data_IF_807335066128
#
_entry.id   IF_807335066128
#
_cell.length_a   1.000
_cell.length_b   1.000
_cell.length_c   1.000
_cell.angle_alpha   90.00
_cell.angle_beta   90.00
_cell.angle_gamma   90.00
#
_symmetry.space_group_name_H-M   'P 1'
#
loop_
_entity.id
_entity.type
_entity.pdbx_description
1 polymer ?
#
# COMPACT_ATOMS: atom_id res chain seq x y z
N UNK A 1 -33.75 -26.79 7.40
CA UNK A 1 -33.60 -25.82 8.44
C UNK A 1 -31.92 -25.07 8.37
N UNK A 2 -32.23 -24.18 7.71
CA UNK A 2 -30.62 -23.90 7.87
C UNK A 2 -30.56 -23.23 9.40
N UNK A 3 -30.05 -23.23 10.12
CA UNK A 3 -29.53 -23.26 11.33
C UNK A 3 -29.16 -21.36 11.00
N UNK A 4 -29.68 -20.13 11.17
CA UNK A 4 -28.73 -19.26 11.07
C UNK A 4 -27.63 -19.02 12.25
N UNK A 5 -26.70 -18.87 11.73
CA UNK A 5 -25.47 -19.05 13.34
C UNK A 5 -25.32 -17.16 13.22
N UNK A 6 -25.78 -16.47 14.31
CA UNK A 6 -25.05 -15.10 14.71
C UNK A 6 -24.30 -15.49 15.06
N UNK A 7 -22.89 -14.83 14.88
CA UNK A 7 -21.56 -14.44 15.03
C UNK A 7 -21.17 -13.25 15.43
N UNK A 8 -20.93 -12.54 16.63
CA UNK A 8 -19.95 -11.51 16.74
C UNK A 8 -18.66 -11.60 17.34
N UNK A 9 -17.61 -10.93 16.44
CA UNK A 9 -16.40 -11.28 16.85
C UNK A 9 -15.47 -9.40 17.41
N UNK A 10 -15.65 -9.01 18.29
CA UNK A 10 -15.08 -7.55 18.41
C UNK A 10 -13.67 -7.65 17.76
N UNK A 11 -13.27 -6.74 17.69
CA UNK A 11 -12.30 -6.18 17.00
C UNK A 11 -11.43 -4.97 17.08
N UNK A 12 -10.44 -4.65 17.63
CA UNK A 12 -9.49 -4.00 18.15
C UNK A 12 -8.88 -3.11 16.94
N UNK A 13 -9.75 -1.97 16.35
CA UNK A 13 -9.08 -1.42 15.12
C UNK A 13 -7.47 -0.17 15.26
N UNK A 14 -7.90 0.59 16.33
CA UNK A 14 -6.91 1.54 16.78
C UNK A 14 -6.72 1.64 18.23
N UNK A 15 -5.66 1.52 18.61
CA UNK A 15 -5.17 1.81 20.04
C UNK A 15 -3.62 2.12 20.00
N UNK A 16 -3.23 3.17 20.16
CA UNK A 16 -2.01 3.88 20.43
C UNK A 16 -2.04 4.64 20.78
N UNK A 17 -0.04 4.85 21.24
CA UNK A 17 0.02 6.36 22.07
C UNK A 17 0.98 7.02 21.61
N UNK A 18 0.97 8.44 22.01
CA UNK A 18 2.10 9.52 21.08
C UNK A 18 2.46 10.43 22.40
N UNK A 19 3.92 10.32 21.85
CA UNK A 19 4.81 11.27 22.81
C UNK A 19 5.27 12.37 21.74
N UNK A 20 5.36 13.73 22.30
CA UNK A 20 6.02 14.64 21.97
C UNK A 20 7.51 14.65 22.48
N UNK A 21 8.43 14.51 21.29
CA UNK A 21 9.66 14.34 22.23
C UNK A 21 10.37 15.53 22.71
N UNK A 22 10.42 16.60 21.43
CA UNK A 22 10.71 17.93 21.41
C UNK A 22 10.63 18.51 20.30
N UNK A 23 10.60 20.50 20.52
CA UNK A 23 10.44 21.38 19.83
C UNK A 23 11.65 21.41 18.88
N UNK A 24 11.62 21.49 17.47
CA UNK A 24 13.14 21.73 16.60
C UNK A 24 13.01 23.47 16.62
N UNK A 25 11.89 24.08 16.65
CA UNK A 25 11.77 25.85 16.37
C UNK A 25 11.05 26.37 17.13
N UNK A 26 10.98 27.66 17.63
CA UNK A 26 9.66 28.47 17.68
C UNK A 26 8.39 28.47 17.15
N UNK A 27 8.70 27.57 15.66
CA UNK A 27 7.88 27.95 14.69
C UNK A 27 6.92 26.61 14.33
N UNK A 28 6.80 25.49 15.42
CA UNK A 28 6.10 24.55 15.23
C UNK A 28 6.71 23.42 14.19
N UNK A 29 7.98 23.51 14.32
CA UNK A 29 8.88 22.37 13.80
C UNK A 29 8.80 21.77 15.12
N UNK A 30 8.74 20.05 14.73
CA UNK A 30 8.68 18.89 16.49
C UNK A 30 9.29 17.53 15.95
N UNK A 31 9.78 16.93 16.58
CA UNK A 31 9.42 15.09 16.53
C UNK A 31 8.54 15.06 17.80
N UNK A 32 8.35 13.64 17.10
CA UNK A 32 7.12 12.46 18.20
C UNK A 32 7.17 11.22 17.36
N UNK A 33 7.11 10.50 18.72
CA UNK A 33 6.88 9.09 18.36
C UNK A 33 5.99 8.65 18.39
N UNK A 34 4.92 7.70 17.90
CA UNK A 34 3.55 7.00 17.95
C UNK A 34 3.95 5.48 18.67
N UNK A 35 3.19 4.76 19.14
CA UNK A 35 3.11 3.34 18.79
C UNK A 35 2.01 2.82 19.60
N UNK A 36 1.92 1.78 18.42
CA UNK A 36 0.59 0.74 19.18
C UNK A 36 -0.26 0.59 17.48
N UNK A 37 -1.39 0.24 17.56
CA UNK A 37 -1.98 -0.18 16.52
C UNK A 37 -2.84 1.44 16.04
N UNK A 38 -1.97 1.70 14.82
CA UNK A 38 -2.39 2.85 13.68
C UNK A 38 -2.34 2.51 12.86
N UNK A 39 -3.07 3.99 12.05
CA UNK A 39 -3.22 4.17 10.94
C UNK A 39 -1.89 4.59 10.09
N UNK A 40 -1.76 3.93 9.24
CA UNK A 40 -0.61 4.97 8.06
C UNK A 40 -1.15 4.61 6.73
N UNK A 41 -0.54 5.39 5.88
CA UNK A 41 -0.55 5.68 4.57
C UNK A 41 1.30 6.37 4.22
N UNK A 42 1.01 5.36 3.30
CA UNK A 42 2.58 5.60 2.47
C UNK A 42 3.24 6.56 1.47
N UNK A 43 1.57 7.07 1.53
CA UNK A 43 1.78 8.12 0.06
C UNK A 43 0.91 8.56 -0.04
N UNK A 44 0.79 10.07 -1.20
CA UNK A 44 -0.27 10.50 -0.85
C UNK A 44 -2.33 10.07 -1.35
N UNK A 45 -2.21 8.79 -1.76
CA UNK A 45 -3.02 8.43 -2.74
C UNK A 45 -3.44 7.01 -1.90
N UNK A 46 -2.38 6.22 -1.24
CA UNK A 46 -1.97 5.32 -0.63
C UNK A 46 -2.43 3.57 -1.63
N UNK A 47 -1.02 4.26 -2.78
CA UNK A 47 -0.79 2.92 -3.51
C UNK A 47 -0.32 1.60 -3.42
N UNK A 48 0.81 1.64 -2.68
CA UNK A 48 1.62 0.81 -1.94
C UNK A 48 0.70 0.16 -0.43
N UNK A 49 1.66 1.51 0.36
CA UNK A 49 0.74 0.61 1.58
C UNK A 49 -0.27 1.87 2.52
N UNK A 50 -1.29 1.18 2.72
CA UNK A 50 -2.22 2.01 3.23
C UNK A 50 -2.91 1.14 3.94
N UNK A 51 -2.88 0.98 5.14
CA UNK A 51 -3.57 0.07 6.36
C UNK A 51 -3.57 0.51 7.87
N UNK A 52 -4.13 -0.08 8.63
CA UNK A 52 -4.11 0.30 10.42
C UNK A 52 -3.20 -1.48 10.36
N UNK A 53 -2.03 -1.38 11.68
CA UNK A 53 -1.12 -1.95 12.05
C UNK A 53 -0.54 -1.98 13.22
N UNK A 54 -0.18 -2.54 13.71
CA UNK A 54 0.89 -2.49 14.85
C UNK A 54 1.93 -2.30 14.48
N UNK A 55 2.37 -1.23 15.11
CA UNK A 55 3.70 -0.54 14.93
C UNK A 55 4.32 0.42 15.82
N UNK A 56 5.50 1.25 15.57
CA UNK A 56 6.18 2.15 16.21
C UNK A 56 6.79 2.89 14.80
N UNK A 57 6.36 4.44 14.90
CA UNK A 57 6.93 5.65 14.08
C UNK A 57 6.97 7.10 14.69
N UNK A 58 8.55 7.79 14.21
CA UNK A 58 9.01 8.27 14.47
C UNK A 58 8.51 9.18 13.61
N UNK A 59 8.13 10.93 13.85
CA UNK A 59 7.68 11.79 12.69
C UNK A 59 7.93 13.02 12.66
N UNK A 60 7.96 14.21 11.96
CA UNK A 60 8.14 15.32 12.61
C UNK A 60 8.22 16.20 11.02
N UNK A 61 8.58 17.27 11.45
CA UNK A 61 8.75 18.72 10.66
C UNK A 61 10.11 19.51 10.69
N UNK A 62 10.49 20.01 9.84
CA UNK A 62 11.77 21.60 10.21
C UNK A 62 11.39 22.46 8.96
N UNK A 63 12.05 23.58 9.16
CA UNK A 63 12.33 24.57 8.76
C UNK A 63 10.67 25.19 8.10
N UNK A 64 10.34 25.34 9.42
CA UNK A 64 8.91 25.83 8.83
C UNK A 64 7.23 25.28 8.62
N UNK A 65 7.88 24.15 8.91
CA UNK A 65 7.04 22.68 8.19
C UNK A 65 7.41 22.76 6.65
N UNK A 66 8.64 22.98 5.96
CA UNK A 66 8.92 23.12 4.93
C UNK A 66 9.16 21.31 4.25
N UNK A 67 9.79 20.83 5.77
CA UNK A 67 10.08 19.66 4.87
C UNK A 67 9.58 18.96 6.67
N UNK A 68 8.95 17.67 6.14
CA UNK A 68 8.14 16.43 7.34
C UNK A 68 9.03 15.53 6.53
N UNK A 69 9.16 13.92 7.71
CA UNK A 69 9.32 13.12 7.37
C UNK A 69 8.37 12.06 8.28
N UNK A 70 8.55 10.88 7.95
CA UNK A 70 8.23 10.06 8.54
C UNK A 70 9.59 8.13 8.57
N UNK A 71 9.83 7.89 9.92
CA UNK A 71 10.18 6.74 9.72
C UNK A 71 9.39 5.95 10.89
N UNK A 72 8.65 4.38 10.18
CA UNK A 72 8.39 3.74 10.76
C UNK A 72 8.63 2.27 10.73
N UNK A 73 8.46 1.17 11.59
CA UNK A 73 8.18 -0.27 11.60
C UNK A 73 6.56 -0.60 11.89
N UNK A 74 6.26 -1.72 11.19
CA UNK A 74 4.54 -2.34 11.63
C UNK A 74 5.08 -3.69 11.09
N UNK A 75 4.84 -4.40 12.36
CA UNK A 75 4.46 -5.24 12.28
C UNK A 75 3.00 -6.00 12.30
N UNK A 76 2.47 -6.72 10.80
CA UNK A 76 1.48 -6.92 10.09
C UNK A 76 1.03 -8.04 11.12
N UNK A 77 -0.80 -7.30 11.46
CA UNK A 77 -1.66 -8.53 11.41
C UNK A 77 -2.93 -9.17 10.55
N UNK A 78 -2.64 -10.13 11.41
CA UNK A 78 -3.87 -10.86 9.90
C UNK A 78 -5.21 -10.31 9.83
N UNK A 79 -6.10 -10.37 8.39
CA UNK A 79 -7.10 -9.99 8.25
C UNK A 79 -8.20 -11.01 8.31
N UNK A 80 -9.44 -10.86 8.71
CA UNK A 80 -10.39 -11.22 9.09
C UNK A 80 -11.20 -11.76 7.94
N UNK A 81 -10.97 -12.47 7.46
CA UNK A 81 -11.37 -12.90 5.80
C UNK A 81 -12.64 -12.30 5.23
N UNK A 82 -13.72 -11.94 6.33
CA UNK A 82 -15.09 -11.43 5.77
C UNK A 82 -15.45 -9.97 6.04
N UNK A 83 -14.65 -9.47 7.54
CA UNK A 83 -14.87 -7.88 7.80
C UNK A 83 -13.35 -6.91 6.81
N UNK A 84 -12.38 -7.97 6.88
CA UNK A 84 -11.06 -7.00 6.71
C UNK A 84 -10.28 -6.27 7.82
N UNK A 85 -11.01 -6.63 8.73
CA UNK A 85 -10.58 -6.27 10.11
C UNK A 85 -9.41 -6.77 10.61
N UNK A 86 -8.24 -6.39 11.91
CA UNK A 86 -7.21 -6.87 11.79
C UNK A 86 -7.97 -8.16 12.81
N UNK A 87 -7.13 -9.20 12.70
CA UNK A 87 -7.11 -10.50 13.96
C UNK A 87 -5.91 -9.50 14.86
N UNK A 88 -6.27 -10.36 16.20
CA UNK A 88 -4.41 -10.52 17.03
C UNK A 88 -3.61 -11.32 16.41
N UNK A 89 -3.79 -11.75 15.83
CA UNK A 89 -2.97 -13.16 14.95
C UNK A 89 -1.64 -12.17 14.39
N UNK A 90 -0.66 -12.83 14.25
CA UNK A 90 0.44 -12.17 13.81
C UNK A 90 0.26 -12.72 12.42
N UNK A 91 0.98 -12.09 11.43
CA UNK A 91 1.03 -12.47 10.10
C UNK A 91 2.39 -13.05 9.33
N UNK A 92 3.58 -12.96 10.41
CA UNK A 92 5.17 -13.11 10.06
C UNK A 92 5.28 -12.41 8.94
N UNK A 93 4.82 -10.72 9.20
CA UNK A 93 5.39 -10.21 7.57
C UNK A 93 5.81 -8.70 8.58
N UNK A 94 7.07 -8.14 8.27
CA UNK A 94 6.76 -6.55 8.77
C UNK A 94 7.10 -5.75 7.46
N UNK A 95 6.81 -4.80 8.02
CA UNK A 95 6.82 -3.64 6.82
C UNK A 95 7.48 -2.10 7.74
N UNK A 96 8.55 -2.23 6.64
CA UNK A 96 9.56 -0.58 7.42
C UNK A 96 9.17 0.81 6.38
N UNK A 97 9.26 1.45 6.38
CA UNK A 97 8.86 2.85 5.69
C UNK A 97 9.74 4.16 6.13
N UNK A 98 10.29 4.40 5.23
CA UNK A 98 10.53 5.77 5.51
C UNK A 98 10.44 6.86 4.56
N UNK A 99 9.98 8.20 4.94
CA UNK A 99 9.15 9.49 3.92
C UNK A 99 9.90 10.45 3.97
N UNK A 100 9.84 11.08 2.88
CA UNK A 100 10.80 12.53 2.94
C UNK A 100 9.83 13.34 2.18
N UNK A 101 9.09 14.19 2.79
CA UNK A 101 8.14 15.44 2.10
C UNK A 101 9.13 16.86 1.97
N UNK A 102 8.89 17.31 0.77
CA UNK A 102 9.30 18.90 0.40
C UNK A 102 8.61 19.17 0.13
N UNK A 103 7.74 20.60 0.77
CA UNK A 103 6.79 21.26 0.55
C UNK A 103 7.33 22.56 -0.55
N UNK A 104 6.20 23.17 -1.30
CA UNK A 104 6.98 23.98 -2.46
C UNK A 104 8.11 23.67 -2.99
N UNK A 105 8.43 22.44 -3.82
CA UNK A 105 9.66 21.89 -4.27
C UNK A 105 9.91 22.27 -5.43
N UNK A 106 9.24 22.56 -6.31
CA UNK A 106 9.71 23.07 -7.32
C UNK A 106 9.01 24.89 -7.72
N UNK A 107 7.46 24.80 -7.37
CA UNK A 107 7.07 26.04 -7.34
C UNK A 107 6.13 25.88 -6.38
N UNK A 108 5.81 27.34 -5.66
CA UNK A 108 4.72 27.38 -4.71
C UNK A 108 3.46 26.31 -4.41
N UNK A 109 2.83 25.63 -3.33
CA UNK A 109 1.78 24.87 -3.32
C UNK A 109 1.99 23.38 -4.31
N UNK A 110 2.98 22.91 -4.47
CA UNK A 110 3.33 21.60 -4.88
C UNK A 110 4.22 21.02 -3.90
N UNK A 111 3.82 19.96 -3.30
CA UNK A 111 4.87 19.09 -2.19
C UNK A 111 5.11 17.74 -2.76
N UNK A 112 6.51 17.33 -2.69
CA UNK A 112 7.31 15.95 -3.48
C UNK A 112 7.20 15.08 -2.31
N UNK A 113 7.58 14.58 -2.60
CA UNK A 113 7.60 12.79 -1.87
C UNK A 113 8.45 12.01 -2.18
N UNK A 114 9.54 11.21 -1.63
CA UNK A 114 10.29 10.57 -1.46
C UNK A 114 9.93 9.69 -0.90
N UNK A 115 9.67 8.02 -1.41
CA UNK A 115 9.32 6.90 -0.15
C UNK A 115 10.55 6.08 -0.72
N UNK A 116 11.07 5.16 0.91
CA UNK A 116 11.35 3.83 0.59
C UNK A 116 10.65 2.91 1.43
N UNK A 117 10.22 1.76 0.83
CA UNK A 117 9.45 0.70 1.91
C UNK A 117 10.14 -0.59 1.73
N UNK A 118 10.15 -1.39 2.48
CA UNK A 118 10.89 -2.93 2.74
C UNK A 118 9.45 -3.82 3.51
N UNK A 119 9.36 -4.54 2.69
CA UNK A 119 8.37 -5.74 2.48
C UNK A 119 9.09 -6.99 3.32
N UNK A 120 9.14 -7.36 4.38
CA UNK A 120 9.77 -8.52 4.81
C UNK A 120 8.62 -9.61 5.23
N UNK A 121 8.02 -10.48 4.35
CA UNK A 121 7.07 -11.60 4.73
C UNK A 121 7.80 -12.86 4.52
N UNK A 122 7.72 -13.52 5.86
CA UNK A 122 8.30 -14.87 6.10
C UNK A 122 7.56 -15.64 6.02
N UNK A 123 6.43 -15.34 5.16
CA UNK A 123 5.50 -16.43 4.69
C UNK A 123 3.98 -17.46 5.76
N UNK A 124 4.15 -18.09 5.61
CA UNK A 124 2.90 -19.01 6.52
C UNK A 124 1.83 -19.30 5.80
N UNK A 125 1.05 -19.61 7.00
CA UNK A 125 -0.11 -20.84 6.49
C UNK A 125 -1.33 -19.86 7.25
N UNK A 126 -2.46 -19.34 6.73
CA UNK A 126 -3.42 -18.94 7.47
C UNK A 126 -5.09 -19.38 6.84
N UNK A 127 -6.06 -19.97 7.44
CA UNK A 127 -6.73 -20.23 7.26
C UNK A 127 -8.33 -19.63 8.00
N UNK A 128 -9.16 -19.14 7.02
CA UNK A 128 -10.23 -18.72 7.35
C UNK A 128 -11.06 -19.39 7.99
N UNK A 129 -12.21 -18.70 8.68
CA UNK A 129 -13.02 -19.13 10.03
C UNK A 129 -13.65 -20.55 9.06
N UNK A 130 -13.92 -20.75 7.73
CA UNK A 130 -14.47 -21.46 7.56
C UNK A 130 -13.48 -22.76 7.06
N UNK A 131 -12.37 -22.78 7.22
CA UNK A 131 -11.36 -23.88 6.88
C UNK A 131 -10.52 -23.60 5.39
N UNK A 132 -10.89 -22.50 4.85
CA UNK A 132 -10.53 -22.19 3.44
C UNK A 132 -8.87 -21.56 4.01
N UNK A 133 -8.04 -22.53 2.47
CA UNK A 133 -6.53 -22.14 3.04
C UNK A 133 -6.76 -20.08 2.72
N UNK A 134 -6.40 -19.13 2.97
CA UNK A 134 -6.26 -18.65 2.54
C UNK A 134 -4.84 -17.18 2.14
N UNK A 135 -3.59 -17.75 3.02
CA UNK A 135 -2.30 -17.67 2.88
C UNK A 135 -1.48 -18.86 2.84
N UNK A 136 -0.67 -19.27 2.23
CA UNK A 136 -0.44 -18.93 0.78
C UNK A 136 -1.21 -18.75 -0.17
N UNK A 137 -1.38 -17.84 -1.11
CA UNK A 137 -2.54 -17.75 -2.13
C UNK A 137 -2.26 -18.80 -3.30
N UNK A 138 -3.63 -19.56 -2.95
CA UNK A 138 -4.01 -20.78 -3.96
C UNK A 138 -3.54 -20.86 -5.43
N UNK A 139 -2.75 -20.15 -5.57
CA UNK A 139 -2.36 -19.92 -7.38
C UNK A 139 -0.50 -20.85 -7.45
N UNK A 140 -0.67 -21.96 -8.42
CA UNK A 140 0.26 -22.52 -8.93
C UNK A 140 0.70 -23.76 -7.71
N UNK A 141 1.44 -24.09 -7.67
CA UNK A 141 2.23 -24.74 -6.32
C UNK A 141 1.70 -24.04 -4.93
N UNK A 142 1.53 -24.67 -4.12
CA UNK A 142 0.81 -23.58 -3.01
C UNK A 142 1.96 -24.36 -1.67
N UNK A 143 2.69 -23.54 -1.32
CA UNK A 143 4.28 -23.73 -0.93
C UNK A 143 4.48 -22.19 0.57
N UNK A 144 4.57 -22.69 1.38
CA UNK A 144 5.05 -21.13 2.39
C UNK A 144 6.45 -20.56 1.81
N UNK A 145 6.76 -19.27 1.77
CA UNK A 145 7.97 -18.66 1.26
C UNK A 145 8.15 -17.91 1.75
N UNK A 146 9.44 -16.81 1.41
CA UNK A 146 9.93 -15.98 2.05
C UNK A 146 9.70 -14.94 0.75
N UNK A 147 9.25 -13.83 1.19
CA UNK A 147 9.68 -12.32 -0.04
C UNK A 147 10.32 -11.31 0.79
N UNK A 148 11.07 -11.01 0.12
CA UNK A 148 11.87 -9.71 0.52
C UNK A 148 11.38 -8.85 -0.33
N UNK A 149 10.66 -7.57 -0.71
CA UNK A 149 10.94 -6.33 -1.66
C UNK A 149 10.84 -4.89 -0.79
N UNK A 150 11.61 -4.73 -2.00
CA UNK A 150 11.67 -3.27 -1.38
C UNK A 150 11.09 -2.21 -2.86
N UNK A 151 10.58 -0.95 -2.25
CA UNK A 151 10.29 0.01 -3.01
C UNK A 151 10.36 1.06 -2.89
N UNK A 152 11.30 1.74 -3.83
CA UNK A 152 11.80 3.38 -4.43
C UNK A 152 10.53 4.10 -4.39
N UNK A 153 10.12 5.32 -4.05
CA UNK A 153 8.68 5.81 -4.61
C UNK A 153 9.36 7.41 -4.54
N UNK A 154 8.66 8.15 -5.64
CA UNK A 154 8.55 9.36 -6.11
C UNK A 154 7.00 9.79 -6.26
N UNK A 155 6.70 10.66 -4.79
CA UNK A 155 4.87 11.08 -5.25
C UNK A 155 5.34 12.57 -5.33
N UNK A 156 4.19 13.03 -5.84
CA UNK A 156 4.19 14.29 -5.30
C UNK A 156 2.62 15.14 -5.51
N UNK A 157 2.18 15.76 -5.20
CA UNK A 157 0.97 16.63 -4.68
C UNK A 157 0.93 17.82 -4.94
N UNK A 158 -0.09 18.92 -5.63
CA UNK A 158 -0.23 20.21 -5.46
C UNK A 158 -0.69 20.80 -6.73
N UNK A 159 -0.90 22.18 -6.81
CA UNK A 159 -1.26 22.98 -7.77
C UNK A 159 -0.50 24.16 -8.85
N UNK A 160 -0.74 24.31 -9.93
CA UNK A 160 -0.44 25.15 -11.12
C UNK A 160 -1.40 25.92 -11.27
N UNK A 161 -1.57 26.84 -10.90
CA UNK A 161 -3.06 28.29 -10.71
C UNK A 161 -4.53 27.49 -10.74
N UNK A 162 -5.28 27.03 -11.70
CA UNK A 162 -6.37 26.36 -11.73
C UNK A 162 -6.25 24.49 -12.19
N UNK A 163 -5.12 23.90 -12.51
CA UNK A 163 -4.48 22.91 -12.77
C UNK A 163 -4.12 22.28 -11.05
N UNK A 164 -4.52 20.93 -11.21
CA UNK A 164 -4.21 20.06 -9.64
C UNK A 164 -3.29 18.94 -10.62
N UNK A 165 -2.02 18.54 -9.59
CA UNK A 165 -1.78 17.44 -10.61
C UNK A 165 -0.80 16.51 -9.23
N UNK A 166 -1.48 15.26 -9.35
CA UNK A 166 -1.19 14.32 -8.39
C UNK A 166 -0.36 13.49 -9.46
N UNK A 167 0.56 12.74 -8.65
CA UNK A 167 1.62 11.60 -9.37
C UNK A 167 2.44 10.68 -8.19
N UNK A 168 2.29 9.57 -8.77
CA UNK A 168 3.55 8.76 -8.19
C UNK A 168 3.97 7.84 -9.53
N UNK A 169 5.54 7.30 -8.61
CA UNK A 169 6.13 6.51 -9.52
C UNK A 169 6.81 5.72 -8.25
N UNK A 170 6.87 4.61 -8.60
CA UNK A 170 7.45 3.17 -7.63
C UNK A 170 8.02 1.97 -8.35
N UNK A 171 9.39 2.37 -8.15
CA UNK A 171 10.52 1.11 -8.83
C UNK A 171 9.90 -0.31 -7.55
N UNK A 172 10.19 -1.27 -7.70
CA UNK A 172 10.34 -2.55 -6.81
C UNK A 172 11.26 -3.59 -7.21
N UNK A 173 12.07 -3.55 -6.36
CA UNK A 173 13.02 -5.27 -6.34
C UNK A 173 12.85 -6.18 -5.43
N UNK A 174 13.58 -7.08 -5.56
CA UNK A 174 13.46 -7.92 -4.60
C UNK A 174 13.72 -9.44 -4.79
N UNK A 175 13.20 -10.14 -3.56
CA UNK A 175 13.40 -11.79 -4.32
C UNK A 175 12.46 -12.36 -3.42
N UNK A 176 11.87 -13.66 -4.24
CA UNK A 176 11.00 -14.18 -3.38
C UNK A 176 11.72 -15.58 -3.53
N UNK A 177 11.79 -16.61 -2.72
CA UNK A 177 12.57 -17.89 -2.72
C UNK A 177 11.75 -18.75 -3.14
N UNK A 178 10.54 -18.68 -3.31
CA UNK A 178 9.57 -19.82 -3.68
C UNK A 178 8.64 -18.98 -4.81
N UNK A 179 8.25 -18.70 -6.01
CA UNK A 179 6.84 -18.44 -7.13
C UNK A 179 6.55 -19.39 -7.20
N UNK A 180 4.98 -19.38 -6.86
CA UNK A 180 4.17 -20.87 -7.10
C UNK A 180 3.70 -21.16 -8.38
N UNK A 181 3.93 -20.00 -9.39
CA UNK A 181 3.86 -20.33 -10.74
C UNK A 181 4.79 -20.86 -11.38
N UNK A 182 6.28 -20.00 -11.12
CA UNK A 182 7.35 -20.28 -11.69
C UNK A 182 7.82 -21.77 -11.18
N UNK A 183 7.53 -22.01 -9.70
CA UNK A 183 7.92 -23.11 -9.17
C UNK A 183 9.26 -23.34 -8.54
N UNK A 184 9.73 -22.26 -8.80
CA UNK A 184 11.33 -21.82 -8.37
C UNK A 184 11.21 -20.19 -7.83
N UNK A 185 12.91 -20.08 -6.79
CA UNK A 185 12.81 -18.86 -6.64
C UNK A 185 12.95 -17.78 -8.08
N UNK A 186 12.81 -16.19 -7.92
CA UNK A 186 12.38 -15.14 -8.89
C UNK A 186 13.02 -14.36 -8.05
N UNK A 187 13.64 -13.42 -9.20
CA UNK A 187 13.85 -12.02 -8.59
C UNK A 187 12.74 -11.26 -9.02
N UNK A 188 12.83 -9.88 -8.25
CA UNK A 188 11.32 -9.28 -8.53
C UNK A 188 11.62 -7.87 -9.09
N UNK A 189 11.46 -7.69 -10.10
CA UNK A 189 11.83 -6.52 -10.72
C UNK A 189 10.79 -5.39 -11.65
N UNK A 190 9.80 -4.60 -10.99
CA UNK A 190 8.82 -4.26 -11.56
C UNK A 190 8.06 -2.68 -10.90
N UNK A 191 7.50 -2.22 -12.11
CA UNK A 191 7.07 -1.09 -12.22
C UNK A 191 5.75 -0.50 -11.74
N UNK A 192 5.47 1.03 -10.87
CA UNK A 192 4.10 1.13 -11.05
C UNK A 192 4.13 3.03 -11.47
N UNK A 193 3.24 3.42 -12.07
CA UNK A 193 3.11 4.96 -12.21
C UNK A 193 1.84 5.28 -12.86
N UNK A 194 1.62 6.20 -11.84
CA UNK A 194 -0.04 7.48 -11.70
C UNK A 194 0.48 8.27 -11.83
N UNK A 195 -0.83 9.08 -12.66
CA UNK A 195 -0.76 10.59 -12.99
C UNK A 195 -2.37 11.07 -12.70
N UNK A 196 -2.21 12.23 -11.64
CA UNK A 196 -3.91 12.61 -11.93
C UNK A 196 -3.93 14.06 -12.17
N UNK A 197 -4.74 14.50 -13.14
CA UNK A 197 -5.15 16.47 -13.46
C UNK A 197 -5.68 16.23 -13.45
N UNK A 198 -6.31 17.49 -12.51
CA UNK A 198 -7.45 18.12 -12.76
C UNK A 198 -7.65 19.48 -12.82
N UNK A 199 -8.45 20.27 -13.46
CA UNK A 199 -8.78 21.65 -13.85
C UNK A 199 -10.59 22.03 -13.58
N UNK A 200 -9.93 23.06 -12.37
CA UNK A 200 -11.45 23.54 -11.55
C UNK A 200 -11.46 24.93 -12.16
N UNK A 201 -12.92 24.69 -12.67
CA UNK A 201 -13.46 25.99 -13.29
C UNK A 201 -14.87 25.60 -13.17
N UNK A 202 -15.33 27.29 -12.34
CA UNK A 202 -16.10 27.46 -11.40
C UNK A 202 -16.83 26.28 -10.24
N UNK A 203 -17.66 25.64 -10.64
CA UNK A 203 -18.18 24.71 -10.13
C UNK A 203 -18.20 23.33 -10.75
N UNK A 204 -17.32 23.55 -11.83
CA UNK A 204 -17.21 22.12 -12.42
C UNK A 204 -15.52 21.37 -12.26
N UNK A 205 -14.87 20.81 -11.88
CA UNK A 205 -14.01 20.15 -11.99
C UNK A 205 -13.90 19.10 -12.86
N UNK A 206 -13.05 19.55 -14.26
CA UNK A 206 -12.62 18.14 -14.87
C UNK A 206 -11.08 17.48 -14.94
N UNK A 207 -11.28 15.93 -14.66
CA UNK A 207 -10.19 15.42 -14.25
C UNK A 207 -9.54 13.69 -15.34
N UNK A 208 -8.52 14.02 -15.60
CA UNK A 208 -8.33 13.10 -16.48
C UNK A 208 -7.05 11.94 -15.48
N UNK A 209 -7.69 10.76 -15.16
CA UNK A 209 -6.36 9.77 -14.88
C UNK A 209 -5.75 8.97 -15.77
N UNK A 210 -4.59 8.43 -14.99
CA UNK A 210 -3.74 7.65 -16.07
C UNK A 210 -2.91 6.45 -15.12
N UNK A 211 -3.09 5.26 -15.07
CA UNK A 211 -2.09 4.50 -14.55
C UNK A 211 -1.73 3.07 -14.63
N UNK A 212 -0.41 2.92 -14.28
CA UNK A 212 0.87 1.99 -14.80
C UNK A 212 0.93 1.25 -13.82
N UNK A 213 0.42 -0.66 -14.34
CA UNK A 213 1.70 -1.16 -13.39
C UNK A 213 1.87 -2.16 -14.27
N UNK A 214 3.39 -2.53 -14.51
CA UNK A 214 4.08 -3.55 -15.10
C UNK A 214 3.57 -5.05 -15.05
N UNK A 215 3.57 -5.74 -16.07
CA UNK A 215 2.58 -7.34 -16.15
C UNK A 215 4.34 -8.51 -16.02
N UNK A 216 3.55 -9.33 -16.19
CA UNK A 216 4.62 -10.41 -16.05
C UNK A 216 4.55 -11.03 -17.12
N UNK A 217 5.20 -11.12 -18.03
CA UNK A 217 5.22 -11.93 -19.42
C UNK A 217 5.05 -12.95 -19.09
N UNK A 218 6.05 -13.61 -18.96
CA UNK A 218 6.75 -15.16 -18.39
C UNK A 218 6.81 -15.37 -16.86
N UNK A 219 5.57 -15.49 -16.24
CA UNK A 219 5.40 -15.95 -15.01
C UNK A 219 6.27 -17.72 -14.23
N UNK A 220 6.54 -18.36 -15.46
CA UNK A 220 7.29 -19.13 -15.31
C UNK A 220 9.02 -19.41 -15.16
N UNK A 221 9.45 -17.78 -15.94
CA UNK A 221 10.68 -17.72 -15.28
C UNK A 221 11.43 -17.45 -14.09
N UNK A 222 12.63 -16.89 -14.08
CA UNK A 222 13.38 -16.44 -12.99
C UNK A 222 13.26 -15.22 -11.98
N UNK A 223 12.57 -14.31 -13.04
CA UNK A 223 12.03 -13.20 -12.53
C UNK A 223 10.45 -12.68 -12.70
N UNK A 224 10.28 -12.30 -11.79
CA UNK A 224 8.57 -11.63 -11.16
C UNK A 224 8.86 -9.81 -11.41
N UNK A 225 8.45 -10.08 -12.96
CA UNK A 225 7.60 -8.13 -13.39
C UNK A 225 6.47 -7.56 -13.09
N UNK A 226 5.43 -8.57 -12.35
CA UNK A 226 4.48 -7.72 -12.39
C UNK A 226 4.49 -7.41 -10.79
N UNK A 227 3.98 -6.23 -11.48
CA UNK A 227 4.06 -4.92 -9.81
C UNK A 227 2.57 -5.38 -8.76
N UNK A 228 3.36 -5.75 -7.41
CA UNK A 228 2.60 -5.87 -6.53
C UNK A 228 2.91 -5.09 -5.47
N UNK A 229 1.79 -4.78 -4.77
CA UNK A 229 1.53 -3.74 -3.48
C UNK A 229 1.82 -4.92 -2.25
N UNK A 230 2.19 -4.03 -1.46
CA UNK A 230 1.71 -4.22 0.20
C UNK A 230 0.79 -4.80 0.90
N UNK A 231 -0.11 -3.27 1.00
CA UNK A 231 -1.31 -3.84 1.20
C UNK A 231 -2.24 -2.18 0.81
N UNK A 232 -2.28 -2.29 -0.19
CA UNK A 232 -3.15 -0.88 -1.16
C UNK A 232 -4.16 -0.28 -0.79
N UNK A 233 -5.24 0.51 -0.36
CA UNK A 233 -6.45 0.73 -0.78
C UNK A 233 -6.39 2.63 -1.04
N UNK A 234 -6.23 2.49 -2.41
CA UNK A 234 -6.05 3.78 -3.22
C UNK A 234 -7.37 4.71 -3.24
N UNK A 235 -7.18 5.71 -3.08
CA UNK A 235 -7.43 6.57 -3.10
C UNK A 235 -7.71 7.34 -4.62
N UNK A 236 -7.94 7.31 -5.56
CA UNK A 236 -7.39 7.31 -6.97
C UNK A 236 -8.44 7.26 -7.99
N UNK A 237 -8.70 7.92 -8.78
CA UNK A 237 -9.56 7.85 -10.18
C UNK A 237 -11.19 7.91 -10.14
N UNK A 238 -11.28 8.82 -8.81
CA UNK A 238 -12.66 9.16 -8.65
C UNK A 238 -12.80 8.92 -6.99
N UNK A 239 -11.89 8.26 -6.28
CA UNK A 239 -12.29 7.80 -4.77
C UNK A 239 -13.03 6.75 -4.46
N UNK A 240 -13.28 6.56 -3.57
CA UNK A 240 -14.74 5.40 -3.12
C UNK A 240 -16.08 5.22 -3.85
N UNK A 241 -15.86 6.39 -4.56
CA UNK A 241 -17.35 5.73 -5.38
C UNK A 241 -17.14 5.97 -6.66
N UNK A 242 -15.82 5.33 -7.03
CA UNK A 242 -15.41 5.70 -8.51
C UNK A 242 -15.65 4.01 -9.29
N UNK A 243 -16.15 3.95 -10.58
CA UNK A 243 -16.50 2.66 -10.79
C UNK A 243 -15.21 1.24 -10.58
N UNK A 244 -14.26 2.26 -10.48
CA UNK A 244 -13.19 1.58 -10.18
C UNK A 244 -12.95 1.12 -8.92
N UNK A 245 -13.30 1.32 -7.79
CA UNK A 245 -13.64 1.18 -6.40
C UNK A 245 -14.69 0.09 -6.24
N UNK A 246 -15.74 0.55 -7.00
CA UNK A 246 -17.05 -0.19 -6.96
C UNK A 246 -16.65 -1.79 -7.44
N UNK A 247 -15.73 -1.71 -8.59
CA UNK A 247 -15.63 -2.99 -9.23
C UNK A 247 -14.48 -3.82 -8.55
N UNK A 248 -14.49 -3.35 -7.32
CA UNK A 248 -13.15 -4.29 -6.68
C UNK A 248 -12.02 -4.36 -7.41
N UNK A 249 -11.65 -3.39 -8.05
CA UNK A 249 -10.54 -3.11 -8.91
C UNK A 249 -9.67 -2.58 -8.26
N UNK A 250 -8.55 -3.90 -7.88
CA UNK A 250 -7.30 -3.41 -7.12
C UNK A 250 -5.83 -2.99 -8.25
N UNK A 251 -5.74 -1.71 -7.99
CA UNK A 251 -4.20 -0.62 -9.03
C UNK A 251 -3.42 -1.90 -8.65
N UNK A 252 -2.82 -2.54 -7.58
CA UNK A 252 -2.32 -2.83 -7.00
C UNK A 252 -2.29 -4.69 -7.53
N UNK A 253 -1.59 -5.39 -7.58
CA UNK A 253 -2.17 -6.66 -7.93
C UNK A 253 -1.87 -7.57 -7.12
N UNK A 254 -1.38 -7.80 -6.11
CA UNK A 254 -1.74 -8.93 -4.92
C UNK A 254 -3.02 -9.10 -4.39
N UNK A 255 -3.81 -8.80 -4.15
CA UNK A 255 -4.96 -9.56 -3.53
C UNK A 255 -5.42 -10.32 -4.50
N UNK A 256 -5.27 -11.73 -4.09
CA UNK A 256 -6.66 -12.72 -5.04
C UNK A 256 -7.58 -12.52 -4.97
N UNK A 257 -8.06 -11.07 -4.87
CA UNK A 257 -9.50 -10.47 -5.39
C UNK A 257 -9.98 -10.99 -6.84
N UNK A 258 -11.57 -11.12 -6.98
CA UNK A 258 -11.78 -11.31 -8.78
C UNK A 258 -11.20 -11.02 -9.18
N UNK A 259 -10.77 -9.85 -9.72
CA UNK A 259 -9.83 -9.11 -10.66
C UNK A 259 -8.22 -9.66 -10.65
N UNK A 260 -7.98 -10.06 -10.27
CA UNK A 260 -6.53 -10.51 -10.19
C UNK A 260 -6.86 -11.82 -10.53
N UNK A 261 -7.15 -12.76 -10.52
CA UNK A 261 -8.25 -14.32 -10.57
C UNK A 261 -9.00 -13.88 -12.54
N UNK A 262 -8.97 -12.28 -12.54
CA UNK A 262 -9.82 -12.06 -13.84
C UNK A 262 -8.21 -12.00 -14.68
N UNK A 263 -7.35 -11.03 -14.11
CA UNK A 263 -5.89 -11.00 -14.90
C UNK A 263 -5.25 -12.35 -15.26
N UNK A 264 -5.51 -13.42 -14.58
CA UNK A 264 -5.36 -15.02 -14.82
C UNK A 264 -5.81 -15.21 -16.28
N UNK A 265 -6.81 -14.60 -16.58
CA UNK A 265 -7.55 -14.69 -17.82
C UNK A 265 -6.19 -13.94 -18.93
N UNK A 266 -5.93 -14.69 -19.54
CA UNK A 266 -5.37 -14.29 -21.04
C UNK A 266 -5.35 -12.58 -21.09
N UNK A 267 -6.70 -12.64 -21.64
CA UNK A 267 -7.27 -10.91 -22.05
C UNK A 267 -7.28 -9.83 -21.57
N UNK A 268 -6.94 -10.38 -19.68
CA UNK A 268 -7.32 -9.35 -18.66
C UNK A 268 -6.24 -9.05 -18.36
N UNK A 269 -4.99 -9.68 -18.93
CA UNK A 269 -2.92 -9.71 -18.04
C UNK A 269 -3.39 -8.01 -18.67
N UNK A 270 -2.68 -7.12 -17.71
CA UNK A 270 -1.98 -6.01 -17.88
C UNK A 270 -1.12 -6.19 -19.14
#
# INVERSE_FOLDING_TARGET
VEDIQFRVIPKLQQAFGEIHLLDLSENYDFAAVRVGLQSFNSDFRGFVFNDINLGARVFGNWGNNRYQYNIAGFDMREKDTNSELNSFDDRGQEVMVANFFWQDFLWKGYTAQWSFLANLDHGGTHYDQNGNLVRPGPIGTVREHDVHAYYLGWAGDGHIGRVNVTHAFYEVFGHDDFNGLAGQPVDINAQMAALEVSYDRDWVRYKGSFYYASGDHNPEDGTATGFDTILDNPNFSGGPFSYWARQGFNLGGTSVNLKQRNSLVPNLRS
#
